data_IF_498622467240
#
_entry.id   IF_498622467240
#
_cell.length_a   1.000
_cell.length_b   1.000
_cell.length_c   1.000
_cell.angle_alpha   90.00
_cell.angle_beta   90.00
_cell.angle_gamma   90.00
#
_symmetry.space_group_name_H-M   'P 1'
#
loop_
_entity.id
_entity.type
_entity.pdbx_description
1 polymer ?
#
# COMPACT_ATOMS: atom_id res chain seq x y z
N UNK A 1 1.01 -18.36 -21.78
CA UNK A 1 0.41 -19.50 -21.01
C UNK A 1 -1.08 -19.62 -21.13
N UNK A 2 -1.26 -21.27 -20.28
CA UNK A 2 -2.50 -21.39 -20.82
C UNK A 2 -3.55 -21.15 -20.09
N UNK A 3 -3.51 -20.13 -18.97
CA UNK A 3 -3.95 -19.21 -18.30
C UNK A 3 -4.30 -17.92 -18.57
N UNK A 4 -3.43 -17.22 -19.88
CA UNK A 4 -3.03 -15.95 -19.42
C UNK A 4 -4.43 -15.05 -19.36
N UNK A 5 -5.25 -15.27 -20.03
CA UNK A 5 -6.55 -14.30 -20.07
C UNK A 5 -7.27 -14.66 -19.13
N UNK A 6 -6.45 -15.41 -18.22
CA UNK A 6 -7.31 -14.91 -16.36
C UNK A 6 -6.28 -14.21 -15.65
N UNK A 7 -5.20 -13.85 -15.91
CA UNK A 7 -4.55 -12.79 -15.67
C UNK A 7 -4.51 -11.51 -15.74
N UNK A 8 -4.58 -10.51 -14.84
CA UNK A 8 -4.57 -9.11 -14.49
C UNK A 8 -3.76 -8.55 -14.25
N UNK A 9 -3.18 -7.51 -14.30
CA UNK A 9 -2.13 -6.43 -13.46
C UNK A 9 -2.84 -5.82 -12.39
N UNK A 10 -2.32 -5.13 -11.54
CA UNK A 10 -2.60 -4.55 -10.41
C UNK A 10 -1.53 -3.67 -9.45
N UNK A 11 -1.55 -2.66 -9.09
CA UNK A 11 0.00 -1.60 -8.17
C UNK A 11 0.21 -1.92 -7.18
N UNK A 12 -1.08 -3.25 -6.57
CA UNK A 12 -1.37 -3.02 -5.03
C UNK A 12 -0.83 -1.89 -3.94
N UNK A 13 -0.24 -1.99 -2.99
CA UNK A 13 0.27 -1.01 -2.41
C UNK A 13 1.15 0.11 -2.85
N UNK A 14 1.03 0.73 -3.28
CA UNK A 14 1.60 1.84 -4.38
C UNK A 14 1.63 2.92 -3.66
N UNK A 15 3.07 3.73 -3.32
CA UNK A 15 2.87 5.02 -2.64
C UNK A 15 2.84 6.44 -3.20
N UNK A 16 2.17 7.13 -3.65
CA UNK A 16 1.60 8.30 -3.94
C UNK A 16 2.80 8.67 -4.60
N UNK A 17 4.16 9.01 -4.23
CA UNK A 17 5.31 8.97 -4.54
C UNK A 17 6.01 8.40 -5.83
N UNK A 18 5.40 7.12 -5.92
CA UNK A 18 6.04 6.06 -6.49
C UNK A 18 5.02 6.22 -7.89
N UNK A 19 3.61 6.68 -7.72
CA UNK A 19 2.65 7.00 -9.06
C UNK A 19 3.49 8.34 -9.99
N UNK A 20 3.80 9.26 -8.87
CA UNK A 20 4.35 10.30 -9.67
C UNK A 20 5.62 10.24 -10.33
N UNK A 21 7.06 9.20 -9.59
CA UNK A 21 7.98 9.30 -9.87
C UNK A 21 8.25 7.88 -11.06
N UNK A 22 7.09 6.82 -10.85
CA UNK A 22 7.80 5.63 -11.71
C UNK A 22 6.41 5.68 -12.35
N UNK A 23 5.28 6.21 -12.25
CA UNK A 23 4.25 6.07 -13.26
C UNK A 23 3.42 4.54 -12.39
N UNK A 24 1.71 4.59 -12.83
CA UNK A 24 1.37 3.73 -12.27
C UNK A 24 1.00 2.49 -13.42
N UNK A 25 0.03 2.00 -14.11
CA UNK A 25 -0.38 0.03 -15.12
C UNK A 25 0.38 0.87 -15.75
N UNK A 26 0.85 1.74 -16.14
CA UNK A 26 1.68 1.52 -17.56
C UNK A 26 3.42 1.28 -17.16
N UNK A 27 3.89 1.75 -16.10
CA UNK A 27 5.14 1.37 -15.45
C UNK A 27 4.96 -0.46 -15.27
N UNK A 28 3.82 -1.32 -15.46
CA UNK A 28 3.68 -2.52 -14.95
C UNK A 28 3.87 -3.41 -16.26
N UNK A 29 3.02 -2.69 -17.35
CA UNK A 29 3.12 -2.98 -18.65
C UNK A 29 4.75 -2.49 -18.98
N UNK A 30 5.54 -1.25 -18.74
CA UNK A 30 6.78 -1.60 -19.29
C UNK A 30 7.51 -2.32 -18.81
N UNK A 31 7.63 -2.93 -17.62
CA UNK A 31 8.31 -4.29 -16.97
C UNK A 31 7.95 -5.43 -17.31
N UNK A 32 6.80 -5.72 -17.49
CA UNK A 32 6.11 -6.93 -18.36
C UNK A 32 6.76 -7.28 -19.74
N UNK A 33 6.92 -6.25 -20.51
CA UNK A 33 7.33 -6.02 -21.80
C UNK A 33 8.81 -6.50 -22.01
N UNK A 34 10.04 -5.09 -21.46
CA UNK A 34 10.79 -5.58 -20.83
C UNK A 34 11.24 -6.77 -20.60
N UNK A 35 10.46 -7.71 -19.77
CA UNK A 35 10.59 -9.46 -19.34
C UNK A 35 10.55 -10.22 -20.76
N UNK A 36 9.72 -9.35 -22.17
CA UNK A 36 9.76 -10.27 -23.06
C UNK A 36 8.03 -10.77 -23.01
N UNK A 37 7.33 -10.13 -22.31
CA UNK A 37 5.61 -10.31 -22.41
C UNK A 37 5.55 -9.90 -23.84
N UNK A 38 5.07 -10.52 -24.68
CA UNK A 38 4.04 -9.84 -25.84
C UNK A 38 3.41 -8.40 -25.12
N UNK A 39 3.71 -7.57 -26.47
CA UNK A 39 2.93 -5.98 -25.97
C UNK A 39 1.57 -6.14 -25.25
N UNK A 40 0.94 -6.53 -26.72
CA UNK A 40 -0.66 -6.77 -27.02
C UNK A 40 -1.08 -7.75 -25.55
N UNK A 41 -0.52 -8.72 -25.15
CA UNK A 41 -0.73 -9.48 -23.84
C UNK A 41 -0.66 -8.52 -22.64
N UNK A 42 0.30 -7.69 -22.37
CA UNK A 42 0.50 -6.95 -21.70
C UNK A 42 -0.35 -6.18 -21.30
N UNK A 43 -0.51 -5.76 -22.54
CA UNK A 43 -1.61 -4.27 -22.25
C UNK A 43 -3.23 -5.13 -22.09
N UNK A 44 -3.48 -5.89 -22.75
CA UNK A 44 -4.69 -6.93 -22.40
C UNK A 44 -4.82 -7.09 -20.85
N UNK A 45 -3.51 -7.46 -20.03
CA UNK A 45 -3.47 -7.83 -18.64
C UNK A 45 -4.42 -6.28 -17.62
N UNK A 46 -3.68 -5.81 -18.65
CA UNK A 46 -3.64 -4.10 -17.85
C UNK A 46 -4.95 -3.60 -18.06
N UNK A 47 -6.00 -3.95 -19.42
CA UNK A 47 -6.88 -3.34 -19.45
C UNK A 47 -8.33 -4.50 -19.87
N UNK A 48 -8.32 -4.72 -21.12
CA UNK A 48 -9.41 -6.34 -20.96
C UNK A 48 -9.66 -7.19 -20.28
N UNK A 49 -8.56 -7.80 -19.91
CA UNK A 49 -8.91 -8.79 -18.61
C UNK A 49 -9.54 -8.38 -17.64
N UNK A 50 -9.15 -7.60 -16.70
CA UNK A 50 -9.76 -6.50 -15.81
C UNK A 50 -11.24 -6.42 -16.01
N UNK A 51 -11.46 -5.31 -17.25
CA UNK A 51 -12.80 -5.35 -17.46
C UNK A 51 -14.05 -6.24 -17.40
N UNK A 52 -13.27 -7.49 -18.30
CA UNK A 52 -13.99 -8.56 -18.23
C UNK A 52 -14.10 -9.51 -17.24
N UNK A 53 -13.38 -9.06 -16.21
CA UNK A 53 -13.56 -9.59 -14.65
C UNK A 53 -14.48 -8.80 -13.74
N UNK A 54 -14.53 -7.67 -14.01
CA UNK A 54 -15.04 -7.08 -13.17
C UNK A 54 -16.91 -6.92 -13.81
N UNK A 55 -16.95 -7.44 -15.09
CA UNK A 55 -18.17 -7.36 -15.44
C UNK A 55 -18.40 -5.66 -16.27
N UNK A 56 -17.51 -4.67 -16.94
CA UNK A 56 -17.45 -3.81 -17.41
C UNK A 56 -18.08 -3.80 -18.60
N UNK A 57 -19.24 -3.80 -19.32
CA UNK A 57 -19.33 -4.37 -20.65
C UNK A 57 -19.26 -3.12 -21.81
N UNK A 58 -18.87 -2.29 -21.20
CA UNK A 58 -18.72 -1.03 -22.62
C UNK A 58 -17.49 -0.36 -22.42
N UNK A 59 -16.18 -1.19 -21.38
CA UNK A 59 -14.61 -0.77 -21.36
C UNK A 59 -13.48 -2.17 -21.99
N UNK A 60 -12.50 -1.83 -21.61
CA UNK A 60 -11.29 -2.52 -21.90
C UNK A 60 -11.23 -2.69 -23.71
N UNK A 61 -12.13 -1.91 -24.39
CA UNK A 61 -11.63 -1.86 -26.02
C UNK A 61 -11.97 -0.59 -26.32
N UNK A 62 -11.37 -0.65 -28.03
CA UNK A 62 -11.99 0.16 -28.64
C UNK A 62 -12.71 -0.33 -29.25
N UNK A 63 -14.07 -0.47 -29.41
CA UNK A 63 -14.94 -0.97 -30.13
C UNK A 63 -16.35 0.26 -30.16
N UNK A 64 -17.34 -0.39 -31.09
CA UNK A 64 -18.64 0.54 -31.20
C UNK A 64 -19.26 0.35 -29.78
N UNK A 65 -19.96 1.39 -29.33
CA UNK A 65 -20.77 1.03 -28.20
C UNK A 65 -20.13 1.20 -26.74
N UNK A 66 -18.49 0.86 -27.04
CA UNK A 66 -17.42 1.33 -25.45
C UNK A 66 -17.39 2.46 -25.31
N UNK A 67 -17.46 3.37 -24.20
CA UNK A 67 -16.72 3.87 -23.85
C UNK A 67 -15.66 4.62 -24.22
N UNK A 68 -15.29 5.93 -24.67
CA UNK A 68 -14.29 6.41 -25.14
C UNK A 68 -12.82 6.64 -24.52
N UNK A 69 -12.71 5.98 -23.54
CA UNK A 69 -11.61 5.50 -22.59
C UNK A 69 -10.57 4.57 -23.56
N UNK A 70 -9.37 6.17 -23.00
CA UNK A 70 -8.23 5.24 -24.49
C UNK A 70 -6.67 6.16 -23.88
N UNK A 71 -5.66 5.23 -23.76
CA UNK A 71 -4.25 6.32 -23.69
C UNK A 71 -3.88 5.96 -25.65
N UNK A 72 -2.66 7.01 -25.64
CA UNK A 72 -2.40 6.82 -26.94
C UNK A 72 -1.02 6.98 -26.61
N UNK A 73 0.28 5.86 -26.89
CA UNK A 73 1.27 5.88 -26.24
C UNK A 73 2.30 6.05 -27.61
N UNK A 74 3.55 6.55 -27.72
CA UNK A 74 4.38 6.24 -28.69
C UNK A 74 4.42 5.27 -28.82
N UNK A 75 5.06 3.92 -28.17
CA UNK A 75 4.95 3.01 -29.15
C UNK A 75 5.23 1.74 -27.86
N UNK A 76 5.50 0.33 -28.11
CA UNK A 76 5.10 -0.65 -27.71
C UNK A 76 6.76 -1.11 -26.72
N UNK A 77 7.58 -0.12 -26.95
CA UNK A 77 9.08 -0.46 -26.36
C UNK A 77 9.31 0.56 -25.46
N UNK A 78 8.79 1.72 -25.47
CA UNK A 78 9.27 2.77 -24.50
C UNK A 78 7.86 2.83 -23.50
N UNK A 79 6.57 2.40 -24.09
CA UNK A 79 5.11 2.55 -23.07
C UNK A 79 4.92 3.88 -22.64
N UNK A 80 5.85 5.26 -23.59
CA UNK A 80 5.09 6.70 -23.18
C UNK A 80 3.93 6.97 -23.22
N UNK A 81 3.15 7.57 -21.97
CA UNK A 81 1.70 7.89 -22.56
C UNK A 81 1.71 9.30 -22.61
N UNK A 82 1.09 9.55 -24.07
CA UNK A 82 1.30 10.82 -24.77
C UNK A 82 0.26 11.92 -24.35
N UNK A 83 -0.99 10.94 -24.12
CA UNK A 83 -2.73 11.65 -24.51
C UNK A 83 -3.18 10.66 -23.52
N UNK A 84 -4.01 10.85 -22.91
CA UNK A 84 -5.40 10.72 -21.97
C UNK A 84 -6.61 10.74 -22.61
N UNK A 85 -7.90 10.11 -23.04
CA UNK A 85 -9.39 10.14 -23.18
C UNK A 85 -9.87 9.44 -22.37
N UNK A 86 -10.69 10.51 -21.61
CA UNK A 86 -11.90 9.95 -20.91
C UNK A 86 -13.20 10.38 -21.38
N UNK A 87 -14.36 9.22 -21.92
CA UNK A 87 -15.70 9.54 -22.27
C UNK A 87 -15.61 10.53 -23.43
N UNK A 88 -14.32 10.23 -24.26
CA UNK A 88 -13.71 10.64 -25.52
C UNK A 88 -13.69 12.31 -25.28
N UNK A 89 -13.31 12.85 -24.37
CA UNK A 89 -12.52 14.29 -23.83
C UNK A 89 -11.14 13.97 -23.37
N UNK A 90 -10.79 14.95 -24.14
CA UNK A 90 -9.13 14.79 -23.57
C UNK A 90 -8.79 15.04 -22.04
N UNK A 91 -7.71 14.46 -21.38
CA UNK A 91 -7.79 14.48 -19.86
C UNK A 91 -6.34 14.84 -19.78
N UNK A 92 -5.68 14.59 -21.15
CA UNK A 92 -3.94 14.66 -20.41
C UNK A 92 -3.26 14.76 -21.69
N UNK A 93 -2.70 15.56 -21.80
CA UNK A 93 -1.76 15.72 -23.28
C UNK A 93 -0.20 16.14 -22.62
N UNK A 94 0.77 15.83 -23.43
CA UNK A 94 1.95 16.29 -23.08
C UNK A 94 2.67 16.73 -21.85
N UNK A 95 2.65 15.96 -20.93
CA UNK A 95 2.46 16.66 -19.14
C UNK A 95 2.15 17.29 -18.99
N UNK A 96 0.54 17.57 -19.52
CA UNK A 96 -0.66 19.14 -18.78
C UNK A 96 -1.85 17.88 -18.81
N UNK A 97 -2.16 18.09 -17.60
CA UNK A 97 -3.20 17.10 -16.74
C UNK A 97 -4.77 18.56 -17.14
N UNK A 98 -5.69 17.70 -17.03
CA UNK A 98 -6.67 18.76 -17.59
C UNK A 98 -6.79 19.04 -16.08
N UNK A 99 -7.58 20.57 -15.71
CA UNK A 99 -8.43 21.10 -14.36
C UNK A 99 -9.60 20.02 -14.48
N UNK A 100 -9.68 19.69 -13.40
CA UNK A 100 -11.20 19.18 -13.30
C UNK A 100 -11.40 19.60 -11.64
N UNK A 101 -12.65 20.04 -11.19
CA UNK A 101 -12.79 20.16 -9.69
C UNK A 101 -12.99 18.84 -8.78
N UNK A 102 -11.91 19.45 -7.81
CA UNK A 102 -12.51 18.30 -6.78
C UNK A 102 -13.46 17.91 -6.24
N UNK A 103 -13.82 16.65 -6.27
CA UNK A 103 -15.39 16.20 -5.94
C UNK A 103 -15.42 16.72 -4.51
N UNK A 104 -16.77 17.55 -4.44
CA UNK A 104 -17.07 17.78 -2.88
C UNK A 104 -17.39 16.42 -1.78
N UNK A 105 -16.59 16.44 -0.74
CA UNK A 105 -16.92 15.07 -0.28
C UNK A 105 -17.99 15.90 1.07
N UNK A 106 -19.40 14.97 1.07
CA UNK A 106 -20.43 15.12 2.09
C UNK A 106 -19.54 14.93 3.58
N UNK A 107 -20.41 15.98 4.50
CA UNK A 107 -20.07 16.22 5.43
C UNK A 107 -20.08 14.90 6.53
N UNK A 108 -20.73 14.33 6.20
CA UNK A 108 -21.12 13.24 7.10
C UNK A 108 -19.97 12.33 6.88
N UNK A 109 -19.49 11.70 5.95
CA UNK A 109 -17.81 11.50 5.65
C UNK A 109 -16.33 11.93 5.95
N UNK A 110 -16.89 13.35 5.76
CA UNK A 110 -15.54 14.02 6.44
C UNK A 110 -15.07 13.75 8.10
N UNK A 111 -16.79 13.85 8.59
CA UNK A 111 -16.91 13.54 9.90
C UNK A 111 -16.45 12.24 10.75
N UNK A 112 -16.98 11.10 9.74
CA UNK A 112 -16.32 9.56 9.79
C UNK A 112 -14.75 9.76 9.65
N UNK A 113 -14.33 10.19 8.95
CA UNK A 113 -12.95 9.97 8.28
C UNK A 113 -12.31 10.79 9.95
N UNK A 114 -12.47 11.65 10.19
CA UNK A 114 -11.85 12.38 11.38
C UNK A 114 -11.98 11.60 12.68
N UNK A 115 -13.16 10.95 12.90
CA UNK A 115 -13.27 9.91 14.47
C UNK A 115 -13.04 8.76 13.82
N UNK A 116 -11.88 7.87 14.27
CA UNK A 116 -11.48 6.71 13.80
C UNK A 116 -10.36 6.34 14.90
N UNK A 117 -9.92 7.16 15.73
CA UNK A 117 -9.14 6.45 17.32
C UNK A 117 -9.99 6.32 17.95
N UNK A 118 -10.45 4.89 18.30
CA UNK A 118 -10.79 4.57 19.62
C UNK A 118 -10.00 3.70 20.69
N UNK A 119 -9.09 4.42 20.98
CA UNK A 119 -8.10 3.97 22.33
C UNK A 119 -8.35 4.73 23.46
N UNK A 120 -8.07 3.98 24.56
CA UNK A 120 -7.98 4.10 25.63
C UNK A 120 -6.02 4.78 26.01
N UNK A 121 -6.13 5.77 26.68
CA UNK A 121 -4.92 6.38 27.21
C UNK A 121 -3.85 4.94 27.42
N UNK A 122 -2.81 4.85 26.49
CA UNK A 122 -2.10 3.59 26.96
C UNK A 122 -0.58 3.99 27.86
N UNK A 123 -0.62 2.84 28.77
CA UNK A 123 0.54 3.44 29.99
C UNK A 123 1.72 2.32 29.29
N UNK A 124 2.56 2.92 30.37
CA UNK A 124 4.49 1.68 30.06
C UNK A 124 4.01 0.45 30.19
N UNK A 125 3.41 -0.31 31.18
CA UNK A 125 2.46 -1.43 31.74
C UNK A 125 2.19 -1.98 30.42
N UNK A 126 1.31 -1.59 29.62
CA UNK A 126 0.69 -2.23 28.42
C UNK A 126 2.06 -2.92 27.81
N UNK A 127 2.64 -2.47 27.56
CA UNK A 127 3.78 -2.52 26.85
C UNK A 127 5.24 -3.58 27.45
N UNK A 128 5.14 -3.83 28.56
CA UNK A 128 5.92 -4.21 29.61
C UNK A 128 6.21 -5.74 29.44
N UNK A 129 5.21 -6.60 29.23
CA UNK A 129 5.20 -8.06 29.86
C UNK A 129 5.61 -8.87 27.91
N UNK A 130 6.83 -8.43 27.70
CA UNK A 130 6.99 -9.58 26.36
C UNK A 130 8.31 -10.67 27.14
N UNK A 131 7.70 -11.66 27.73
CA UNK A 131 8.66 -12.65 28.14
C UNK A 131 8.59 -13.60 26.76
N UNK A 132 9.09 -14.40 26.38
CA UNK A 132 9.82 -15.45 25.37
C UNK A 132 8.56 -14.88 24.04
N UNK A 133 8.79 -14.17 23.07
CA UNK A 133 7.94 -13.73 21.99
C UNK A 133 8.68 -14.40 20.63
N UNK A 134 7.77 -14.51 19.60
CA UNK A 134 8.59 -14.32 18.37
C UNK A 134 8.85 -13.40 17.95
N UNK A 135 9.89 -13.32 16.88
CA UNK A 135 10.87 -11.86 16.11
C UNK A 135 10.56 -12.35 14.77
N UNK A 136 9.81 -10.98 14.37
CA UNK A 136 9.88 -10.98 12.50
C UNK A 136 10.75 -10.35 12.68
N UNK A 137 11.47 -10.69 11.77
CA UNK A 137 12.89 -10.32 10.76
C UNK A 137 12.16 -9.75 9.71
N UNK A 138 12.53 -8.37 9.06
CA UNK A 138 12.67 -7.68 8.45
C UNK A 138 13.53 -7.68 6.81
N UNK A 139 13.15 -7.64 6.11
CA UNK A 139 14.10 -7.93 4.99
C UNK A 139 14.27 -6.51 3.97
N UNK A 140 15.11 -5.80 3.81
CA UNK A 140 15.47 -4.26 3.33
C UNK A 140 14.73 -4.06 1.68
N UNK A 141 14.05 -3.50 1.60
CA UNK A 141 13.18 -3.28 0.32
C UNK A 141 12.20 -4.82 0.43
N UNK A 142 11.69 -5.57 1.22
CA UNK A 142 10.91 -6.12 0.80
C UNK A 142 9.20 -5.96 1.59
N UNK A 143 8.45 -6.22 1.41
CA UNK A 143 6.91 -6.29 2.02
C UNK A 143 6.66 -7.71 2.29
N UNK A 144 7.44 -8.57 2.62
CA UNK A 144 7.72 -10.52 3.23
C UNK A 144 8.76 -9.62 4.71
N UNK A 145 8.29 -10.55 5.59
CA UNK A 145 9.02 -11.08 7.00
C UNK A 145 9.50 -12.24 7.07
N UNK A 146 10.55 -12.20 7.97
CA UNK A 146 11.26 -13.92 7.92
C UNK A 146 10.52 -13.81 9.58
N UNK A 147 10.56 -15.56 9.90
CA UNK A 147 10.67 -15.94 11.22
C UNK A 147 12.34 -15.92 11.98
N UNK A 148 12.83 -15.12 12.73
CA UNK A 148 13.90 -15.02 13.03
C UNK A 148 14.04 -15.76 14.87
N UNK A 149 12.88 -16.36 15.12
CA UNK A 149 12.71 -17.50 16.16
C UNK A 149 12.32 -16.59 17.33
N UNK A 150 12.72 -16.68 18.45
CA UNK A 150 12.60 -16.03 19.74
C UNK A 150 12.99 -15.13 20.72
N UNK A 151 12.53 -14.53 21.06
CA UNK A 151 13.45 -13.04 22.08
C UNK A 151 12.65 -12.76 23.11
N UNK A 152 13.59 -12.48 24.65
CA UNK A 152 13.06 -12.14 25.86
C UNK A 152 13.14 -11.11 26.27
N UNK A 153 13.58 -10.19 25.70
CA UNK A 153 14.44 -8.83 26.04
C UNK A 153 14.30 -8.18 24.95
N UNK A 154 15.09 -6.58 24.79
CA UNK A 154 15.61 -5.91 23.27
C UNK A 154 17.13 -6.40 23.78
N UNK A 155 17.69 -6.35 22.31
CA UNK A 155 18.81 -6.62 22.06
C UNK A 155 19.80 -5.32 20.94
N UNK A 156 19.92 -4.18 21.43
CA UNK A 156 20.33 -3.25 20.61
C UNK A 156 21.79 -3.59 19.48
N UNK A 157 22.65 -4.29 20.07
CA UNK A 157 23.26 -5.21 19.24
C UNK A 157 23.20 -5.90 18.34
N UNK A 158 21.90 -6.50 18.37
CA UNK A 158 21.19 -7.86 17.47
C UNK A 158 20.08 -6.92 16.57
N UNK A 159 19.64 -5.82 16.97
CA UNK A 159 18.81 -4.49 16.65
C UNK A 159 17.80 -5.66 16.73
N UNK A 160 17.47 -6.18 17.87
CA UNK A 160 16.07 -6.55 18.45
C UNK A 160 15.15 -5.83 19.36
N UNK A 161 14.17 -5.37 18.81
CA UNK A 161 13.25 -4.32 19.63
C UNK A 161 12.17 -4.32 19.61
N UNK A 162 11.23 -3.72 20.92
CA UNK A 162 9.50 -4.25 20.93
C UNK A 162 8.87 -3.78 19.74
N UNK A 163 7.88 -4.87 19.84
CA UNK A 163 6.96 -4.42 18.63
C UNK A 163 5.72 -4.59 19.42
N UNK A 164 4.42 -3.84 18.87
CA UNK A 164 2.84 -3.93 19.92
C UNK A 164 2.63 -3.56 18.57
N UNK A 165 1.18 -3.93 18.71
CA UNK A 165 0.24 -4.29 17.56
C UNK A 165 -0.93 -3.84 18.59
N UNK A 166 -1.57 -2.12 18.75
CA UNK A 166 -2.43 -1.53 19.50
C UNK A 166 -4.00 -1.60 18.23
N UNK A 167 -4.69 -2.30 18.81
CA UNK A 167 -6.21 -2.08 18.11
C UNK A 167 -7.06 -0.94 18.73
N UNK A 168 -7.32 -0.27 17.71
CA UNK A 168 -7.55 1.02 17.47
C UNK A 168 -9.06 1.80 17.12
N UNK A 169 -9.72 0.55 16.90
CA UNK A 169 -10.76 0.92 15.67
C UNK A 169 -12.42 0.89 17.22
N UNK A 170 -12.34 -0.05 18.09
CA UNK A 170 -13.47 -0.54 18.98
C UNK A 170 -13.44 -0.50 20.25
N UNK A 171 -11.72 0.49 20.98
CA UNK A 171 -11.43 0.12 22.05
C UNK A 171 -11.80 -1.10 23.01
N UNK A 172 -11.45 -2.18 22.40
CA UNK A 172 -11.18 -3.30 22.85
C UNK A 172 -9.78 -3.53 24.05
N UNK A 173 -8.98 -2.79 24.07
CA UNK A 173 -8.33 -2.86 25.13
C UNK A 173 -7.20 -3.75 24.43
N UNK A 174 -7.31 -4.73 23.27
CA UNK A 174 -6.42 -5.59 23.19
C UNK A 174 -5.03 -4.82 22.77
N UNK A 175 -3.96 -5.62 23.04
CA UNK A 175 -2.50 -5.00 22.67
C UNK A 175 -1.88 -6.34 22.04
N UNK A 176 -1.32 -6.70 20.79
CA UNK A 176 -0.14 -7.63 20.92
C UNK A 176 0.90 -7.75 21.13
N UNK A 177 1.94 -8.37 21.59
CA UNK A 177 3.34 -7.95 21.58
C UNK A 177 4.22 -8.80 21.24
N UNK A 178 5.81 -8.39 21.15
CA UNK A 178 6.00 -9.43 20.42
C UNK A 178 7.48 -8.72 20.08
N UNK A 179 8.66 -9.11 19.12
CA UNK A 179 9.91 -8.68 18.62
C UNK A 179 9.99 -8.55 17.33
N UNK A 180 10.86 -7.24 16.64
CA UNK A 180 11.46 -7.30 15.66
C UNK A 180 12.66 -6.93 15.52
N UNK A 181 13.50 -7.50 14.30
CA UNK A 181 14.58 -7.58 14.08
C UNK A 181 14.69 -6.58 12.36
N UNK A 182 15.90 -5.83 12.30
CA UNK A 182 16.56 -5.50 11.46
C UNK A 182 15.45 -4.09 11.18
N UNK A 183 15.31 -3.22 12.20
CA UNK A 183 14.30 -2.00 12.17
C UNK A 183 15.49 -0.53 12.23
N UNK A 184 16.69 -1.24 12.50
CA UNK A 184 17.37 0.08 12.86
C UNK A 184 17.18 0.97 14.14
N UNK A 185 16.35 0.99 14.30
CA UNK A 185 16.61 2.29 15.85
C UNK A 185 17.25 2.22 17.11
N UNK A 186 17.84 3.65 17.25
CA UNK A 186 18.91 3.01 18.39
C UNK A 186 18.23 3.41 19.88
N UNK A 187 17.32 4.31 19.75
CA UNK A 187 16.64 5.05 21.02
C UNK A 187 15.58 5.17 20.52
N UNK A 188 14.31 5.34 21.92
CA UNK A 188 12.90 5.93 21.63
C UNK A 188 11.97 4.93 20.91
N UNK A 189 10.98 5.24 20.49
CA UNK A 189 9.79 4.90 19.51
C UNK A 189 9.66 5.35 18.70
N UNK A 190 8.54 4.86 17.74
CA UNK A 190 8.08 4.91 16.56
C UNK A 190 6.75 4.55 16.53
N UNK A 191 5.70 5.17 16.63
CA UNK A 191 3.99 4.83 16.21
C UNK A 191 3.47 5.42 15.07
N UNK A 192 2.72 4.32 14.35
CA UNK A 192 1.79 4.72 12.93
C UNK A 192 0.66 3.81 13.12
N UNK A 193 -0.34 4.24 12.26
CA UNK A 193 -1.29 3.59 11.87
C UNK A 193 -1.60 3.04 10.64
N UNK A 194 -0.15 3.24 9.65
CA UNK A 194 -0.58 2.94 8.35
C UNK A 194 0.04 1.49 8.72
N UNK A 195 -0.42 0.50 8.97
CA UNK A 195 -0.55 -0.63 9.41
C UNK A 195 -1.24 -1.84 8.35
N UNK A 196 -1.26 -2.15 7.36
CA UNK A 196 -1.81 -2.89 6.61
C UNK A 196 -2.21 -4.42 6.86
N UNK A 197 -3.39 -4.98 6.53
CA UNK A 197 -4.44 -4.09 5.96
C UNK A 197 -5.37 -3.87 7.14
N UNK A 198 -5.32 -4.25 8.65
CA UNK A 198 -5.71 -3.81 9.93
C UNK A 198 -5.73 -2.21 10.23
N UNK A 199 -4.86 -1.58 9.59
CA UNK A 199 -4.49 -0.51 10.06
C UNK A 199 -4.85 0.20 11.56
N UNK A 200 -4.29 -1.07 12.35
CA UNK A 200 -4.11 -0.54 13.87
C UNK A 200 -2.87 -0.01 13.96
N UNK A 201 -2.50 0.78 15.40
CA UNK A 201 -1.71 1.41 15.73
C UNK A 201 -0.42 -0.01 15.86
N UNK A 202 0.88 0.06 15.01
CA UNK A 202 1.86 -0.52 15.41
C UNK A 202 2.80 0.70 16.00
N UNK A 203 3.51 0.05 16.93
CA UNK A 203 4.69 0.96 17.93
C UNK A 203 5.94 0.11 18.00
N UNK A 204 7.41 0.17 17.44
CA UNK A 204 8.07 -0.24 17.61
C UNK A 204 9.23 0.74 18.52
N UNK A 205 9.75 0.08 19.79
CA UNK A 205 10.40 0.76 21.02
C UNK A 205 11.26 0.19 21.30
N UNK A 206 12.53 0.81 21.70
CA UNK A 206 13.88 0.03 22.85
C UNK A 206 13.12 -0.09 23.92
N UNK A 207 11.89 0.88 24.55
CA UNK A 207 11.60 0.97 25.92
C UNK A 207 10.23 0.96 25.84
N UNK A 208 9.54 0.63 26.85
CA UNK A 208 8.03 0.67 26.99
C UNK A 208 7.39 2.24 27.41
N UNK A 209 8.33 2.64 27.90
CA UNK A 209 8.14 4.01 28.09
C UNK A 209 7.82 5.42 26.75
N UNK A 210 8.93 5.16 26.30
CA UNK A 210 8.40 5.81 24.71
C UNK A 210 7.33 4.89 24.06
N UNK A 211 7.45 3.79 24.12
CA UNK A 211 6.06 3.02 23.09
C UNK A 211 5.27 3.98 23.83
N UNK A 212 4.85 3.96 25.00
CA UNK A 212 3.57 4.45 25.67
C UNK A 212 3.38 5.97 25.18
N UNK A 213 4.50 6.65 24.78
CA UNK A 213 4.72 8.08 24.63
C UNK A 213 4.23 8.01 23.08
N UNK A 214 4.92 7.41 22.41
CA UNK A 214 4.39 7.84 21.34
C UNK A 214 3.33 7.21 20.58
N UNK A 215 2.60 6.03 20.99
CA UNK A 215 1.35 5.59 20.81
C UNK A 215 0.16 6.55 21.25
N UNK A 216 0.55 7.12 22.39
CA UNK A 216 -0.65 8.27 22.57
C UNK A 216 -0.36 9.84 21.92
N UNK A 217 0.38 9.84 21.24
CA UNK A 217 0.77 11.05 20.34
C UNK A 217 0.11 10.80 19.38
#
# INVERSE_FOLDING_TARGET
GKYIERCMFCTDDKHPNDLLEKGHIDYIIKKAIAAGVDPIIAVKCASHHAARYFLLNNRGAIAPGYLADFAIIDNFRNFNVEMVFKKGELYYNDGKLKDFPAPAIEEYLDERAHDTFHVRHLTKSDFEDVRQRGVIGMIPGEIVSTDNGYADHVDLQKDILKIAVVERHKNTGHIGLGYIQGYGLKSGAVATSISHDSHNIIVVGTNSADMAFAANY
#
